data_IF_536137215813
#
_entry.id   IF_536137215813
#
_cell.length_a   1.000
_cell.length_b   1.000
_cell.length_c   1.000
_cell.angle_alpha   90.00
_cell.angle_beta   90.00
_cell.angle_gamma   90.00
#
_symmetry.space_group_name_H-M   'P 1'
#
loop_
_entity.id
_entity.type
_entity.pdbx_description
1 polymer ?
#
# COMPACT_ATOMS: atom_id res chain seq x y z
N UNK A 1 13.99 -16.90 7.80
CA UNK A 1 14.23 -16.34 6.75
C UNK A 1 13.28 -15.27 6.03
N UNK A 2 13.62 -14.25 6.44
CA UNK A 2 13.16 -12.58 6.43
C UNK A 2 12.45 -12.84 4.76
N UNK A 3 11.03 -12.57 4.96
CA UNK A 3 10.08 -12.95 3.39
C UNK A 3 10.31 -11.10 2.90
N UNK A 4 11.27 -10.97 2.65
CA UNK A 4 11.71 -9.70 1.79
C UNK A 4 10.48 -9.59 0.78
N UNK A 5 9.20 -8.90 0.57
CA UNK A 5 8.61 -8.86 -0.81
C UNK A 5 9.51 -8.67 -1.50
N UNK A 6 9.34 -8.76 -3.07
CA UNK A 6 9.99 -8.07 -3.85
C UNK A 6 9.03 -7.50 -4.41
N UNK A 7 9.50 -6.00 -4.29
CA UNK A 7 8.23 -4.81 -4.74
C UNK A 7 8.68 -4.74 -6.20
N UNK A 8 9.31 -5.23 -6.96
CA UNK A 8 8.85 -5.51 -8.29
C UNK A 8 7.88 -6.64 -9.07
N UNK A 9 8.24 -7.60 -8.01
CA UNK A 9 7.14 -8.33 -7.80
C UNK A 9 5.50 -8.02 -7.82
N UNK A 10 5.46 -7.18 -7.20
CA UNK A 10 4.42 -6.79 -6.19
C UNK A 10 3.75 -5.48 -7.23
N UNK A 11 4.49 -4.80 -7.59
CA UNK A 11 4.34 -3.82 -8.55
C UNK A 11 3.77 -4.02 -9.99
N UNK A 12 4.48 -5.30 -10.20
CA UNK A 12 3.96 -6.05 -11.52
C UNK A 12 2.71 -6.59 -11.65
N UNK A 13 2.34 -7.07 -10.18
CA UNK A 13 0.77 -7.44 -10.00
C UNK A 13 -0.14 -6.66 -9.90
N UNK A 14 0.04 -5.79 -8.91
CA UNK A 14 -0.64 -4.29 -9.25
C UNK A 14 -1.27 -3.81 -10.56
N UNK A 15 -0.17 -3.98 -11.38
CA UNK A 15 -0.08 -3.52 -12.80
C UNK A 15 -1.21 -4.08 -13.84
N UNK A 16 -0.80 -5.61 -13.45
CA UNK A 16 -1.48 -6.49 -13.95
C UNK A 16 -3.39 -6.65 -13.68
N UNK A 17 -3.48 -6.57 -12.46
CA UNK A 17 -4.89 -6.19 -12.19
C UNK A 17 -5.58 -5.23 -12.22
N UNK A 18 -4.51 -3.73 -12.19
CA UNK A 18 -5.29 -2.73 -11.90
C UNK A 18 -5.46 -1.88 -13.30
N UNK A 19 -4.46 -2.17 -14.45
CA UNK A 19 -3.99 -2.15 -15.29
C UNK A 19 -3.36 -0.41 -15.49
N UNK A 20 -2.79 0.23 -14.20
CA UNK A 20 -2.46 0.86 -13.99
C UNK A 20 -1.07 0.91 -14.40
N UNK A 21 0.13 2.18 -14.79
CA UNK A 21 0.94 2.53 -15.35
C UNK A 21 1.95 2.20 -13.63
N UNK A 22 3.10 1.12 -14.46
CA UNK A 22 4.09 0.88 -12.64
C UNK A 22 4.36 1.84 -11.78
N UNK A 23 4.85 2.56 -12.83
CA UNK A 23 5.71 4.48 -12.24
C UNK A 23 4.54 4.78 -11.32
N UNK A 24 3.15 4.80 -11.96
CA UNK A 24 2.00 5.40 -10.70
C UNK A 24 1.90 4.48 -9.87
N UNK A 25 1.41 3.06 -9.87
CA UNK A 25 1.56 2.70 -8.68
C UNK A 25 2.99 2.70 -8.01
N UNK A 26 4.05 2.68 -8.11
CA UNK A 26 5.43 2.90 -6.89
C UNK A 26 5.40 4.45 -6.40
N UNK A 27 4.62 5.49 -7.15
CA UNK A 27 4.83 6.47 -6.25
C UNK A 27 3.55 6.23 -5.22
N UNK A 28 2.12 5.46 -5.12
CA UNK A 28 1.47 5.57 -4.37
C UNK A 28 1.94 4.34 -2.95
N UNK A 29 2.49 3.43 -3.96
CA UNK A 29 2.92 2.43 -3.08
C UNK A 29 4.05 3.34 -1.80
N UNK A 30 5.04 4.28 -2.45
CA UNK A 30 6.02 5.20 -1.57
C UNK A 30 5.13 5.44 -0.09
N UNK A 31 3.91 6.57 -0.93
CA UNK A 31 3.40 7.62 0.15
C UNK A 31 2.66 6.35 0.66
N UNK A 32 2.04 5.55 0.55
CA UNK A 32 1.59 4.71 1.90
C UNK A 32 2.70 4.59 2.49
N UNK A 33 3.68 3.60 2.06
CA UNK A 33 4.72 3.60 3.15
C UNK A 33 5.05 4.76 4.41
N UNK A 34 5.32 5.83 3.35
CA UNK A 34 5.74 6.96 4.31
C UNK A 34 4.40 7.14 5.03
N UNK A 35 3.00 6.68 4.62
CA UNK A 35 2.00 7.04 6.04
C UNK A 35 2.42 6.14 7.52
N UNK A 36 2.54 4.83 6.80
CA UNK A 36 2.51 3.72 7.57
C UNK A 36 3.63 3.94 8.48
N UNK A 37 5.32 4.53 8.23
CA UNK A 37 6.67 5.16 8.48
C UNK A 37 6.13 5.94 10.03
N UNK A 38 5.19 6.59 8.98
CA UNK A 38 4.74 8.43 10.81
C UNK A 38 3.68 7.99 11.07
N UNK A 39 2.82 6.85 11.21
CA UNK A 39 1.60 5.94 11.62
C UNK A 39 2.55 5.68 13.08
N UNK A 40 1.91 6.34 14.00
CA UNK A 40 2.59 5.95 15.82
C UNK A 40 1.80 4.84 15.94
N UNK A 41 2.44 3.37 16.65
CA UNK A 41 1.68 2.24 17.18
C UNK A 41 0.60 3.08 18.23
N UNK A 42 -0.10 2.57 18.76
CA UNK A 42 -0.99 3.31 19.35
C UNK A 42 -0.58 2.48 21.07
N UNK A 43 -0.94 3.16 21.97
CA UNK A 43 -0.74 2.16 23.24
C UNK A 43 -0.48 1.33 23.30
N UNK A 44 -1.00 -0.18 22.74
CA UNK A 44 -0.84 -1.73 22.81
C UNK A 44 -0.02 -1.64 21.40
N UNK A 45 0.65 -1.15 20.62
CA UNK A 45 1.76 -1.55 19.76
C UNK A 45 1.16 -1.72 18.26
N UNK A 46 -0.64 -1.58 18.29
CA UNK A 46 -1.27 -1.70 17.09
C UNK A 46 -0.68 -0.21 16.03
N UNK A 47 -0.54 -0.46 15.27
CA UNK A 47 -0.82 0.37 13.79
C UNK A 47 -2.03 0.62 13.48
N UNK A 48 -2.87 0.66 14.13
CA UNK A 48 -4.49 0.58 13.10
C UNK A 48 -4.01 2.43 12.63
N UNK A 49 -4.31 1.25 11.17
CA UNK A 49 -4.60 2.49 9.88
C UNK A 49 -5.69 2.73 9.53
N UNK A 50 -6.90 3.72 9.53
CA UNK A 50 -7.79 3.97 8.91
C UNK A 50 -7.26 3.68 7.61
N UNK A 51 -8.06 2.47 6.29
CA UNK A 51 -8.01 2.76 4.84
C UNK A 51 -8.33 4.03 4.32
N UNK A 52 -9.73 4.61 4.88
CA UNK A 52 -10.01 5.85 4.12
C UNK A 52 -8.85 6.83 4.86
N UNK A 53 -8.55 7.19 5.67
CA UNK A 53 -7.39 8.02 5.75
C UNK A 53 -6.16 8.08 5.15
N UNK A 54 -6.29 6.90 4.75
CA UNK A 54 -4.77 6.36 3.80
C UNK A 54 -4.84 6.25 2.99
N UNK A 55 -6.24 6.29 1.90
CA UNK A 55 -6.64 6.71 0.60
C UNK A 55 -6.48 8.34 0.67
N UNK A 56 -7.11 8.73 1.46
CA UNK A 56 -7.09 10.80 0.93
C UNK A 56 -5.95 10.76 1.11
N UNK A 57 -4.94 10.64 2.08
CA UNK A 57 -3.80 11.08 1.82
C UNK A 57 -2.66 10.95 1.17
N UNK A 58 -2.76 9.73 0.66
CA UNK A 58 -2.04 9.43 -0.50
C UNK A 58 -2.34 10.06 -2.09
N UNK A 59 -4.22 10.14 -2.16
CA UNK A 59 -4.83 11.34 -3.01
C UNK A 59 -4.26 12.94 -2.82
N UNK A 60 -4.13 13.02 -1.51
CA UNK A 60 -3.69 14.76 -1.15
C UNK A 60 -2.46 14.98 -1.73
N UNK A 61 -1.47 13.81 -2.30
CA UNK A 61 -0.32 14.00 -2.87
C UNK A 61 -0.67 14.60 -4.80
N UNK A 62 0.45 15.59 -4.66
CA UNK A 62 0.39 16.19 -6.25
C UNK A 62 1.01 15.48 -7.22
N UNK A 63 2.26 14.46 -6.76
CA UNK A 63 2.33 13.80 -7.48
C UNK A 63 1.16 12.24 -8.26
N UNK A 64 0.62 11.86 -7.32
CA UNK A 64 -0.42 10.90 -7.37
C UNK A 64 -1.85 12.04 -8.45
N UNK A 65 -1.45 11.13 -9.97
CA UNK A 65 -2.08 12.10 -10.88
C UNK A 65 -3.02 10.75 -11.07
N UNK A 66 -3.96 9.94 -10.07
CA UNK A 66 -4.92 9.00 -9.97
C UNK A 66 -6.29 9.40 -9.86
N UNK A 67 -7.40 9.19 -9.86
CA UNK A 67 -8.35 8.76 -9.35
C UNK A 67 -8.53 8.07 -8.17
N UNK A 68 -9.62 8.60 -7.04
CA UNK A 68 -9.29 7.60 -5.94
C UNK A 68 -9.78 6.24 -6.42
N UNK A 69 -11.05 5.78 -7.35
CA UNK A 69 -10.97 3.81 -7.06
C UNK A 69 -10.23 3.44 -7.60
N UNK A 70 -9.17 4.08 -8.54
CA UNK A 70 -8.06 3.51 -8.73
C UNK A 70 -6.77 3.85 -8.00
N UNK A 71 -6.97 4.61 -6.88
CA UNK A 71 -6.14 4.67 -5.57
C UNK A 71 -6.29 3.14 -4.50
N UNK A 72 -7.24 3.15 -4.24
CA UNK A 72 -8.31 2.44 -3.53
C UNK A 72 -7.96 1.00 -4.18
N UNK A 73 -8.06 0.91 -5.36
CA UNK A 73 -7.82 -0.63 -6.02
C UNK A 73 -6.55 -1.03 -6.15
N UNK A 74 -5.65 -0.09 -5.98
CA UNK A 74 -4.04 -0.31 -5.77
C UNK A 74 -3.96 -1.07 -4.77
N UNK A 75 -4.06 0.03 -3.35
CA UNK A 75 -3.89 -0.62 -1.85
C UNK A 75 -4.57 -1.87 -1.89
N UNK A 76 -5.94 -1.93 -2.18
CA UNK A 76 -6.88 -3.02 -1.79
C UNK A 76 -5.91 -4.44 -2.68
N UNK A 77 -5.46 -4.36 -3.91
CA UNK A 77 -4.43 -5.47 -4.58
C UNK A 77 -3.23 -5.85 -3.78
N UNK A 78 -2.45 -5.11 -3.59
CA UNK A 78 -1.11 -4.97 -2.48
C UNK A 78 -1.58 -6.04 -1.47
N UNK A 79 -2.77 -5.35 -0.39
CA UNK A 79 -2.86 -5.85 0.77
C UNK A 79 -3.31 -6.98 0.34
N UNK A 80 -4.44 -7.82 -0.50
CA UNK A 80 -4.35 -9.44 -0.96
C UNK A 80 -3.24 -9.99 -1.33
N UNK A 81 -2.02 -9.33 -2.26
CA UNK A 81 -0.86 -9.97 -2.22
C UNK A 81 0.24 -9.77 -0.92
N UNK A 82 0.12 -8.76 -0.34
CA UNK A 82 0.89 -9.22 1.11
C UNK A 82 0.11 -10.23 1.63
N UNK A 83 -1.12 -10.45 2.22
CA UNK A 83 -1.49 -11.55 3.35
C UNK A 83 -1.69 -12.78 2.01
N UNK A 84 -1.69 -12.90 0.93
CA UNK A 84 -1.28 -14.27 0.02
C UNK A 84 0.08 -14.53 0.56
N UNK A 85 0.83 -13.71 0.37
CA UNK A 85 1.87 -13.87 0.69
C UNK A 85 2.97 -14.58 2.30
N UNK A 86 2.13 -14.27 2.83
CA UNK A 86 1.88 -14.38 4.23
C UNK A 86 2.92 -13.22 4.94
N UNK A 87 3.03 -12.03 4.53
CA UNK A 87 4.16 -11.38 5.35
C UNK A 87 3.12 -10.24 5.88
N UNK A 88 1.74 -10.05 5.50
CA UNK A 88 0.55 -9.63 6.33
C UNK A 88 0.14 -10.34 7.05
N UNK A 89 1.10 -11.24 7.92
CA UNK A 89 1.02 -12.45 8.59
C UNK A 89 1.07 -11.58 10.17
N UNK A 90 0.40 -11.30 10.96
CA UNK A 90 0.78 -10.78 12.42
C UNK A 90 2.24 -9.86 12.70
N UNK A 91 1.13 -8.51 12.97
CA UNK A 91 1.84 -7.93 14.25
C UNK A 91 1.32 -8.62 15.48
N UNK A 92 2.55 -9.44 15.86
CA UNK A 92 3.04 -9.79 17.38
C UNK A 92 2.85 -8.74 18.31
#
# INVERSE_FOLDING_TARGET
MSKQVNETELVAHIATKTKVDPQKIMIVLKHEQAYMNNAKADAKGDVDVDFDDLVDYVMGKSDVKLDEITVEKILDVEMEYLIKKGVAGYID
#
